data_IF_863883355363
#
_entry.id   IF_863883355363
#
_cell.length_a   1.000
_cell.length_b   1.000
_cell.length_c   1.000
_cell.angle_alpha   90.00
_cell.angle_beta   90.00
_cell.angle_gamma   90.00
#
_symmetry.space_group_name_H-M   'P 1'
#
loop_
_entity.id
_entity.type
_entity.pdbx_description
1 polymer ?
#
# COMPACT_ATOMS: atom_id res chain seq x y z
N UNK A 1 17.27 0.65 10.08
CA UNK A 1 18.96 -0.14 10.26
C UNK A 1 19.25 -0.21 9.20
N UNK A 2 18.52 -0.38 7.92
CA UNK A 2 19.20 -0.84 6.12
C UNK A 2 19.73 0.31 5.60
N UNK A 3 19.14 1.40 5.97
CA UNK A 3 18.98 2.51 5.22
C UNK A 3 20.56 3.77 5.39
N UNK A 4 21.10 3.24 6.53
CA UNK A 4 22.55 3.93 6.48
C UNK A 4 23.67 3.61 5.68
N UNK A 5 23.43 2.56 5.17
CA UNK A 5 24.83 2.15 5.18
C UNK A 5 25.08 2.00 3.21
N UNK A 6 24.15 2.70 2.68
CA UNK A 6 24.14 3.08 1.04
C UNK A 6 25.14 4.10 0.70
N UNK A 7 26.58 3.93 0.75
CA UNK A 7 27.78 4.80 0.59
C UNK A 7 28.16 4.79 -1.19
N UNK A 8 27.53 3.77 -1.82
CA UNK A 8 27.75 3.83 -3.24
C UNK A 8 26.35 3.00 -4.08
N UNK A 9 26.58 3.27 -5.43
CA UNK A 9 25.58 3.57 -6.11
C UNK A 9 24.61 2.18 -6.60
N UNK A 10 25.77 0.90 -6.34
CA UNK A 10 24.89 -0.57 -6.62
C UNK A 10 24.21 -0.88 -5.41
N UNK A 11 24.41 -0.50 -4.27
CA UNK A 11 23.70 -0.63 -3.04
C UNK A 11 22.36 0.33 -3.14
N UNK A 12 22.32 1.54 -3.50
CA UNK A 12 20.53 2.18 -3.63
C UNK A 12 20.27 1.19 -4.44
N UNK A 13 20.79 0.65 -6.24
CA UNK A 13 19.70 -0.18 -6.50
C UNK A 13 19.54 -1.48 -5.96
N UNK A 14 20.35 -1.94 -5.71
CA UNK A 14 19.83 -3.43 -4.72
C UNK A 14 18.98 -3.47 -3.85
N UNK A 15 18.72 -2.29 -3.02
CA UNK A 15 17.52 -1.66 -2.25
C UNK A 15 17.04 -1.70 -2.76
N UNK A 16 16.73 -0.58 -3.92
CA UNK A 16 15.12 -0.14 -4.45
C UNK A 16 14.72 -1.70 -5.12
N UNK A 17 15.33 -2.37 -5.69
CA UNK A 17 14.69 -4.07 -6.54
C UNK A 17 14.43 -4.54 -5.10
N UNK A 18 14.93 -5.05 -3.97
CA UNK A 18 14.58 -5.71 -2.87
C UNK A 18 13.51 -5.41 -2.04
N UNK A 19 12.82 -3.93 -2.24
CA UNK A 19 11.77 -3.09 -1.58
C UNK A 19 10.65 -2.98 -2.93
N UNK A 20 10.81 -3.22 -4.24
CA UNK A 20 10.22 -3.31 -5.34
C UNK A 20 9.77 -4.17 -5.96
N UNK A 21 10.48 -4.94 -5.86
CA UNK A 21 9.79 -6.34 -6.56
C UNK A 21 8.35 -7.62 -5.40
N UNK A 22 8.73 -6.94 -4.21
CA UNK A 22 8.06 -7.52 -3.25
C UNK A 22 6.79 -7.06 -3.23
N UNK A 23 6.79 -5.50 -3.33
CA UNK A 23 5.49 -4.13 -3.50
C UNK A 23 4.75 -4.48 -4.53
N UNK A 24 5.36 -4.59 -5.86
CA UNK A 24 5.19 -4.71 -7.02
C UNK A 24 4.34 -6.50 -7.56
N UNK A 25 4.79 -7.55 -6.60
CA UNK A 25 4.20 -9.00 -6.27
C UNK A 25 3.13 -8.49 -5.65
N UNK A 26 2.52 -7.93 -4.66
CA UNK A 26 1.57 -8.10 -3.65
C UNK A 26 0.60 -7.30 -4.25
N UNK A 27 0.75 -6.16 -4.97
CA UNK A 27 -0.07 -5.37 -5.66
C UNK A 27 -0.62 -6.48 -7.33
N UNK A 28 -0.35 -6.77 -7.71
CA UNK A 28 0.04 -7.83 -8.77
C UNK A 28 -0.98 -8.46 -8.29
N UNK A 29 -0.74 -9.48 -7.21
CA UNK A 29 -1.44 -10.32 -6.99
C UNK A 29 -2.99 -9.98 -6.50
N UNK A 30 -2.74 -8.56 -6.07
CA UNK A 30 -3.98 -7.76 -5.34
C UNK A 30 -5.01 -7.68 -6.68
N UNK A 31 -4.31 -7.80 -8.04
CA UNK A 31 -5.45 -7.53 -9.05
C UNK A 31 -5.46 -8.85 -9.94
N UNK A 32 -4.98 -9.84 -9.57
CA UNK A 32 -5.35 -10.95 -9.64
C UNK A 32 -6.90 -11.73 -8.95
N UNK A 33 -6.44 -11.48 -7.40
CA UNK A 33 -7.57 -11.82 -6.73
C UNK A 33 -8.86 -10.91 -7.30
N UNK A 34 -8.58 -9.75 -7.21
CA UNK A 34 -10.05 -8.57 -7.71
C UNK A 34 -10.79 -9.21 -9.35
N UNK A 35 -9.93 -9.70 -10.16
CA UNK A 35 -10.25 -10.79 -11.30
C UNK A 35 -10.86 -11.61 -11.01
N UNK A 36 -10.29 -12.38 -10.36
CA UNK A 36 -10.77 -13.79 -10.17
C UNK A 36 -12.12 -13.34 -9.28
N UNK A 37 -12.13 -12.94 -8.18
CA UNK A 37 -12.88 -12.20 -7.64
C UNK A 37 -14.59 -11.85 -8.10
N UNK A 38 -14.10 -11.70 -9.20
CA UNK A 38 -14.50 -10.59 -9.93
C UNK A 38 -15.72 -11.37 -10.83
N UNK A 39 -14.68 -12.51 -11.72
CA UNK A 39 -14.98 -13.77 -12.09
C UNK A 39 -16.19 -14.89 -11.85
N UNK A 40 -15.86 -15.16 -10.24
CA UNK A 40 -16.59 -16.11 -9.67
C UNK A 40 -17.84 -15.53 -9.21
N UNK A 41 -18.35 -14.17 -8.96
CA UNK A 41 -19.26 -13.31 -8.63
C UNK A 41 -20.16 -13.18 -9.59
N UNK A 42 -19.36 -12.90 -11.00
CA UNK A 42 -20.49 -12.89 -12.43
C UNK A 42 -20.93 -14.36 -13.02
N UNK A 43 -20.22 -15.56 -12.13
CA UNK A 43 -20.72 -16.78 -12.61
C UNK A 43 -21.87 -17.02 -11.73
N UNK A 44 -21.68 -16.94 -10.66
CA UNK A 44 -22.69 -17.38 -9.29
C UNK A 44 -23.81 -16.59 -9.29
N UNK A 45 -23.50 -15.15 -9.75
CA UNK A 45 -24.68 -14.06 -8.80
C UNK A 45 -25.08 -13.54 -10.65
N UNK A 46 -24.86 -13.40 -11.31
CA UNK A 46 -24.87 -12.55 -13.04
C UNK A 46 -24.26 -11.56 -12.76
N UNK A 47 -25.24 -10.85 -13.37
CA UNK A 47 -25.63 -8.95 -13.21
C UNK A 47 -26.23 -8.67 -12.42
N UNK A 48 -26.66 -9.29 -11.54
CA UNK A 48 -27.61 -8.60 -10.06
C UNK A 48 -26.29 -8.40 -9.50
N UNK A 49 -25.34 -9.53 -9.19
CA UNK A 49 -24.51 -9.20 -8.24
C UNK A 49 -23.30 -8.36 -8.20
N UNK A 50 -22.94 -8.43 -9.51
CA UNK A 50 -21.80 -7.53 -10.39
C UNK A 50 -22.35 -6.12 -10.08
N UNK A 51 -24.20 -5.36 -10.27
CA UNK A 51 -24.48 -4.40 -9.86
C UNK A 51 -24.46 -4.36 -8.52
N UNK A 52 -24.87 -5.15 -7.59
CA UNK A 52 -24.62 -4.79 -6.03
C UNK A 52 -23.37 -4.31 -5.77
N UNK A 53 -21.77 -5.10 -6.38
CA UNK A 53 -21.08 -4.57 -5.75
C UNK A 53 -20.80 -3.38 -6.64
N UNK A 54 -21.33 -2.98 -7.87
CA UNK A 54 -21.15 -1.52 -8.18
C UNK A 54 -21.43 -1.07 -7.40
N UNK A 55 -22.77 -0.74 -7.06
CA UNK A 55 -23.35 0.21 -5.47
C UNK A 55 -22.52 -0.02 -4.27
N UNK A 56 -21.87 -1.27 -3.94
CA UNK A 56 -21.57 -0.94 -2.49
C UNK A 56 -20.41 -0.86 -2.69
N UNK A 57 -19.39 -0.92 -3.64
CA UNK A 57 -18.15 -0.79 -3.63
C UNK A 57 -17.22 0.71 -3.39
N UNK A 58 -17.92 1.87 -3.48
CA UNK A 58 -17.81 3.20 -2.91
C UNK A 58 -17.40 3.01 -1.15
N UNK A 59 -18.11 2.52 -0.66
CA UNK A 59 -18.03 2.35 0.81
C UNK A 59 -16.52 1.95 1.32
N UNK A 60 -16.20 0.77 0.14
CA UNK A 60 -15.05 0.20 0.87
C UNK A 60 -14.08 0.79 0.34
N UNK A 61 -14.20 1.36 -0.84
CA UNK A 61 -13.07 2.43 -1.30
C UNK A 61 -12.91 3.77 -0.41
N UNK A 62 -14.20 4.07 0.31
CA UNK A 62 -14.03 5.41 1.26
C UNK A 62 -13.15 5.04 2.48
N UNK A 63 -13.50 3.34 3.02
CA UNK A 63 -12.71 2.91 4.15
C UNK A 63 -11.34 2.79 4.13
N UNK A 64 -11.18 2.10 2.70
CA UNK A 64 -8.93 1.82 2.37
C UNK A 64 -9.03 3.26 2.05
N UNK A 65 -9.13 4.25 1.93
CA UNK A 65 -8.84 6.09 1.10
C UNK A 65 -8.39 6.47 3.11
N UNK A 66 -8.93 6.31 3.39
CA UNK A 66 -9.44 7.21 5.11
C UNK A 66 -7.77 6.03 5.57
N UNK A 67 -8.06 5.07 5.47
CA UNK A 67 -7.14 4.02 6.22
C UNK A 67 -5.34 4.21 5.46
N UNK A 68 -5.37 4.18 4.22
CA UNK A 68 -4.38 4.36 3.60
C UNK A 68 -3.82 5.85 3.62
N UNK A 69 -4.83 7.08 3.43
CA UNK A 69 -4.43 7.98 3.90
C UNK A 69 -3.65 8.53 5.06
N UNK A 70 -4.23 7.95 6.23
CA UNK A 70 -3.59 7.64 7.32
C UNK A 70 -1.97 6.88 7.29
N UNK A 71 -2.19 6.19 7.20
CA UNK A 71 -0.91 4.79 6.51
C UNK A 71 0.13 5.68 5.96
N UNK A 72 -0.11 6.52 4.67
CA UNK A 72 1.00 6.54 4.10
C UNK A 72 0.99 8.32 4.66
N UNK A 73 0.05 9.05 4.93
CA UNK A 73 0.15 10.66 5.60
C UNK A 73 1.63 10.22 6.96
N UNK A 74 0.74 9.28 7.42
CA UNK A 74 1.93 9.23 8.88
C UNK A 74 3.43 8.47 8.51
N UNK A 75 3.10 7.97 7.23
CA UNK A 75 4.63 7.26 7.03
C UNK A 75 5.63 8.34 6.30
N UNK A 76 4.84 9.21 5.87
CA UNK A 76 5.56 10.39 4.96
C UNK A 76 6.24 10.96 5.86
N UNK A 77 5.49 11.57 6.80
CA UNK A 77 5.81 12.26 8.34
C UNK A 77 6.64 12.28 8.85
N UNK A 78 6.65 10.56 9.30
CA UNK A 78 7.85 10.06 9.56
C UNK A 78 8.85 9.89 8.85
N UNK A 79 8.95 9.75 7.63
CA UNK A 79 10.19 9.46 6.64
C UNK A 79 10.94 11.29 6.82
N UNK A 80 10.00 12.34 6.77
CA UNK A 80 10.21 13.40 6.83
C UNK A 80 11.08 13.51 8.17
N UNK A 81 10.49 13.42 9.22
CA UNK A 81 10.68 14.11 10.96
C UNK A 81 12.79 13.35 11.14
N UNK A 82 12.31 11.64 10.63
CA UNK A 82 13.47 11.17 10.36
C UNK A 82 14.86 11.86 9.81
N UNK A 83 14.30 12.49 8.80
CA UNK A 83 15.20 13.30 7.69
C UNK A 83 16.09 14.34 8.55
N UNK A 84 15.01 14.96 9.19
CA UNK A 84 15.87 15.97 9.82
C UNK A 84 16.38 15.55 10.88
N UNK A 85 16.78 14.97 11.43
CA UNK A 85 17.53 13.97 12.56
C UNK A 85 16.45 14.67 14.37
N UNK A 86 15.02 15.03 14.14
CA UNK A 86 14.08 14.93 15.03
C UNK A 86 13.26 13.89 15.20
N UNK A 87 14.00 13.04 15.93
CA UNK A 87 14.06 11.47 16.54
C UNK A 87 12.72 12.05 17.72
N UNK A 88 12.74 13.19 18.27
CA UNK A 88 11.41 13.14 19.36
C UNK A 88 10.50 13.09 19.04
N UNK A 89 9.96 13.92 17.67
CA UNK A 89 8.46 13.80 16.78
C UNK A 89 8.20 13.08 16.13
N UNK A 90 9.61 11.87 15.64
CA UNK A 90 9.40 10.62 14.60
C UNK A 90 8.51 9.86 15.81
N UNK A 91 9.12 9.67 17.27
CA UNK A 91 7.89 9.25 18.40
C UNK A 91 6.67 8.83 18.21
N UNK A 92 6.54 11.18 18.93
CA UNK A 92 5.38 10.96 18.69
C UNK A 92 4.33 10.74 17.71
N UNK A 93 4.93 10.93 16.32
CA UNK A 93 3.57 10.30 15.74
C UNK A 93 3.38 8.42 15.49
N UNK A 94 3.87 7.92 16.17
CA UNK A 94 3.97 6.64 16.33
C UNK A 94 3.59 6.25 17.96
N UNK A 95 3.21 7.00 18.71
CA UNK A 95 2.33 6.87 19.88
C UNK A 95 1.32 7.48 19.81
#
# INVERSE_FOLDING_TARGET
MVALKAKNYKDMSLLFCSFVFPALTSQLLSGVYTTVDGFFVGMGTGYVGLAAIGISYPFTVFATAAGAGIGIGGGALLSISRGRKRSSLAESILT
#
